data_IF_947606472002
#
_entry.id   IF_947606472002
#
_cell.length_a   1.000
_cell.length_b   1.000
_cell.length_c   1.000
_cell.angle_alpha   90.00
_cell.angle_beta   90.00
_cell.angle_gamma   90.00
#
_symmetry.space_group_name_H-M   'P 1'
#
loop_
_entity.id
_entity.type
_entity.pdbx_description
1 polymer ?
#
# COMPACT_ATOMS: atom_id res chain seq x y z
N UNK A 1 1.37 -22.89 64.25
CA UNK A 1 1.26 -21.08 63.54
C UNK A 1 1.53 -20.94 62.56
N UNK A 2 0.69 -20.53 61.94
CA UNK A 2 1.34 -19.96 60.15
C UNK A 2 2.10 -19.16 60.36
N UNK A 3 2.70 -18.86 59.63
CA UNK A 3 3.60 -17.57 59.14
C UNK A 3 3.49 -16.20 57.74
N UNK A 4 3.32 -15.27 58.15
CA UNK A 4 3.10 -14.91 56.84
C UNK A 4 4.35 -14.96 55.83
N UNK A 5 3.43 -15.28 54.46
CA UNK A 5 3.93 -15.01 53.30
C UNK A 5 4.84 -14.21 53.14
N UNK A 6 4.91 -13.01 53.46
CA UNK A 6 5.66 -11.43 53.07
C UNK A 6 6.78 -11.25 53.92
N UNK A 7 6.28 -10.83 55.47
CA UNK A 7 7.01 -10.60 56.38
C UNK A 7 7.54 -11.57 57.39
N UNK A 8 7.13 -12.85 57.40
CA UNK A 8 7.89 -14.18 58.07
C UNK A 8 7.13 -13.88 59.50
N UNK A 9 6.03 -12.87 59.75
CA UNK A 9 5.65 -12.74 61.51
C UNK A 9 4.56 -14.24 61.58
N UNK A 10 4.83 -14.27 62.66
CA UNK A 10 3.71 -15.51 63.45
C UNK A 10 2.05 -14.74 63.13
N UNK A 11 1.73 -15.33 62.64
CA UNK A 11 -0.12 -15.30 62.42
C UNK A 11 -0.63 -16.40 63.50
N UNK A 12 -1.48 -15.32 63.83
CA UNK A 12 -2.35 -15.59 65.19
C UNK A 12 -4.09 -14.97 64.71
N UNK A 13 -4.65 -15.54 65.35
CA UNK A 13 -6.26 -15.22 65.48
C UNK A 13 -6.38 -14.42 67.08
N UNK A 14 -6.00 -14.77 67.44
CA UNK A 14 -6.01 -14.00 69.29
C UNK A 14 -5.37 -12.12 69.26
N UNK A 15 -6.29 -11.43 69.36
CA UNK A 15 -5.76 -10.14 69.39
C UNK A 15 -4.89 -9.66 71.03
N UNK A 16 -5.12 -10.77 71.46
CA UNK A 16 -4.30 -10.15 72.90
C UNK A 16 -3.02 -10.78 72.73
N UNK A 17 -2.27 -11.35 71.53
CA UNK A 17 -1.04 -12.28 71.57
C UNK A 17 -0.32 -11.20 70.21
N UNK A 18 -0.63 -10.27 70.02
CA UNK A 18 -0.12 -9.58 69.00
C UNK A 18 1.16 -8.87 70.07
N UNK A 19 2.08 -8.09 68.58
CA UNK A 19 3.36 -8.26 68.98
C UNK A 19 3.19 -6.27 69.05
N UNK A 20 3.60 -5.42 69.68
CA UNK A 20 3.26 -4.12 69.48
C UNK A 20 2.38 -3.34 69.62
N UNK A 21 2.12 -1.88 70.20
CA UNK A 21 0.75 -1.69 70.22
C UNK A 21 -0.24 -1.44 68.87
N UNK A 22 0.59 -1.88 67.58
CA UNK A 22 -0.49 -1.65 66.18
C UNK A 22 -0.01 -3.03 65.18
N UNK A 23 1.40 -3.95 66.20
CA UNK A 23 1.89 -4.96 65.02
C UNK A 23 2.08 -4.31 63.53
N UNK A 24 3.75 -3.69 64.34
CA UNK A 24 4.66 -3.29 63.29
C UNK A 24 5.11 -4.54 62.61
N UNK A 25 5.76 -4.23 60.96
CA UNK A 25 6.15 -5.12 59.91
C UNK A 25 7.62 -5.41 60.07
N UNK A 26 7.95 -5.81 61.79
CA UNK A 26 9.24 -6.17 61.94
C UNK A 26 9.73 -8.09 62.04
N UNK A 27 10.84 -8.74 61.39
CA UNK A 27 10.44 -9.98 61.37
C UNK A 27 10.39 -10.61 62.82
N UNK A 28 10.09 -11.51 62.61
CA UNK A 28 9.34 -12.44 63.93
C UNK A 28 8.53 -12.20 64.73
N UNK A 29 7.53 -10.72 64.35
CA UNK A 29 6.93 -10.41 65.47
C UNK A 29 5.16 -11.77 65.21
N UNK A 30 4.41 -11.36 66.05
CA UNK A 30 2.83 -11.89 66.21
C UNK A 30 2.10 -10.75 65.92
N UNK A 31 1.50 -11.19 64.37
CA UNK A 31 0.48 -10.49 63.84
C UNK A 31 -0.77 -11.26 63.79
N UNK A 32 -2.18 -10.49 63.36
CA UNK A 32 -3.40 -10.99 63.60
C UNK A 32 -3.65 -11.54 62.25
N UNK A 33 -3.86 -12.52 62.14
CA UNK A 33 -4.06 -13.27 60.55
C UNK A 33 -5.51 -12.48 59.89
N UNK A 34 -5.70 -12.33 58.92
CA UNK A 34 -6.83 -11.74 58.32
C UNK A 34 -7.91 -12.77 57.86
N UNK A 35 -8.99 -12.73 58.52
CA UNK A 35 -9.90 -13.68 58.37
C UNK A 35 -10.57 -14.17 56.74
N UNK A 36 -10.54 -13.22 56.23
CA UNK A 36 -10.82 -13.42 55.02
C UNK A 36 -9.22 -14.12 53.89
N UNK A 37 -8.05 -13.50 54.53
CA UNK A 37 -6.76 -14.28 53.88
C UNK A 37 -7.10 -15.96 54.25
N UNK A 38 -7.67 -16.11 55.57
CA UNK A 38 -7.73 -17.72 55.73
C UNK A 38 -8.92 -18.39 54.69
N UNK A 39 -10.00 -17.56 54.83
CA UNK A 39 -11.14 -17.96 53.94
C UNK A 39 -10.65 -18.18 52.83
N UNK A 40 -9.62 -17.29 52.05
CA UNK A 40 -9.07 -17.74 50.75
C UNK A 40 -7.95 -18.98 50.58
N UNK A 41 -7.53 -19.55 51.44
CA UNK A 41 -6.51 -20.08 51.86
C UNK A 41 -4.83 -19.56 51.62
N UNK A 42 -4.64 -18.33 52.23
CA UNK A 42 -3.65 -17.43 51.99
C UNK A 42 -3.34 -16.85 53.41
N UNK A 43 -2.14 -17.27 53.36
CA UNK A 43 -1.07 -16.48 54.84
C UNK A 43 -0.98 -15.65 54.96
N UNK A 44 -1.92 -14.40 54.58
CA UNK A 44 -1.38 -13.01 55.00
C UNK A 44 -1.54 -12.65 56.28
N UNK A 45 -0.61 -11.95 57.12
CA UNK A 45 -1.88 -11.20 57.69
C UNK A 45 -2.11 -9.98 57.45
N UNK A 46 -3.51 -8.84 58.77
CA UNK A 46 -3.93 -8.21 58.21
C UNK A 46 -3.65 -6.79 57.35
N UNK A 47 -2.50 -6.78 58.10
CA UNK A 47 -1.58 -5.33 57.30
C UNK A 47 -1.14 -5.77 55.98
N UNK A 48 -0.54 -6.64 55.59
CA UNK A 48 -0.47 -7.73 54.30
C UNK A 48 -1.74 -6.87 53.45
N UNK A 49 -3.05 -8.19 53.57
CA UNK A 49 -4.14 -8.44 53.27
C UNK A 49 -4.62 -7.12 53.01
N UNK A 50 -4.35 -5.85 53.84
CA UNK A 50 -4.76 -4.44 53.37
C UNK A 50 -4.19 -3.83 52.14
N UNK A 51 -3.17 -4.12 52.81
CA UNK A 51 -2.07 -3.45 51.45
C UNK A 51 -2.00 -4.16 49.85
N UNK A 52 -2.44 -5.65 49.75
CA UNK A 52 -2.52 -5.93 48.53
C UNK A 52 -3.91 -5.65 48.21
N UNK A 53 -5.39 -5.28 49.36
CA UNK A 53 -6.73 -4.54 48.66
C UNK A 53 -6.28 -2.72 48.36
N UNK A 54 -5.71 -2.39 48.29
CA UNK A 54 -5.21 -0.90 48.36
C UNK A 54 -4.17 -0.71 46.97
N UNK A 55 -4.03 -1.71 46.76
CA UNK A 55 -2.74 -1.90 45.34
C UNK A 55 -0.68 -1.16 46.50
N UNK A 56 -0.72 -1.31 47.44
CA UNK A 56 0.10 -0.56 48.11
C UNK A 56 1.25 -1.75 48.44
N UNK A 57 1.27 -3.19 47.86
CA UNK A 57 2.24 -4.22 48.43
C UNK A 57 1.75 -5.28 47.10
N UNK A 58 2.80 -5.01 46.31
CA UNK A 58 3.34 -6.18 45.12
C UNK A 58 3.44 -7.24 45.16
N UNK A 59 4.06 -7.98 46.43
CA UNK A 59 4.13 -9.08 46.68
C UNK A 59 3.25 -10.01 47.27
N UNK A 60 2.71 -9.09 48.15
CA UNK A 60 0.56 -9.46 48.41
C UNK A 60 -0.42 -9.93 47.58
N UNK A 61 -0.03 -8.57 46.59
CA UNK A 61 -0.90 -8.99 45.79
C UNK A 61 -0.80 -10.01 44.16
N UNK A 62 0.48 -10.18 44.10
CA UNK A 62 0.49 -11.62 43.41
C UNK A 62 0.29 -12.86 44.17
N UNK A 63 -0.28 -12.91 45.19
CA UNK A 63 -0.54 -14.47 45.74
C UNK A 63 -2.10 -14.10 45.28
N UNK A 64 -3.03 -12.84 45.49
CA UNK A 64 -4.36 -12.89 45.22
C UNK A 64 -4.78 -12.88 44.24
N UNK A 65 -3.72 -11.90 42.63
CA UNK A 65 -3.97 -12.65 41.70
C UNK A 65 -3.12 -13.85 40.56
N UNK A 66 -3.60 -14.77 41.21
CA UNK A 66 -2.95 -15.85 40.51
C UNK A 66 -3.33 -16.28 39.09
N UNK A 67 -3.53 -15.21 38.01
CA UNK A 67 -4.24 -15.78 36.91
C UNK A 67 -2.56 -15.80 36.29
N UNK A 68 -2.97 -17.09 35.11
CA UNK A 68 -1.58 -17.65 34.37
C UNK A 68 -1.46 -16.43 33.16
N UNK A 69 -0.17 -16.35 32.19
CA UNK A 69 -0.14 -15.64 31.38
C UNK A 69 -1.52 -16.24 30.09
N UNK A 70 -1.37 -17.46 29.88
CA UNK A 70 -2.53 -17.75 29.19
C UNK A 70 -3.88 -17.36 29.48
N UNK A 71 -4.38 -17.03 30.72
CA UNK A 71 -5.72 -16.72 31.03
C UNK A 71 -5.59 -15.09 30.70
N UNK A 72 -4.64 -14.63 31.07
CA UNK A 72 -4.70 -13.00 30.61
C UNK A 72 -4.53 -13.17 29.26
N UNK A 73 -4.23 -13.90 28.24
CA UNK A 73 -4.05 -13.83 27.00
C UNK A 73 -5.72 -14.24 26.39
N UNK A 74 -6.37 -15.22 26.98
CA UNK A 74 -7.56 -15.84 26.75
C UNK A 74 -9.09 -13.94 27.16
N UNK A 75 -8.49 -13.82 28.61
CA UNK A 75 -9.23 -12.81 28.58
C UNK A 75 -8.88 -11.66 27.45
N UNK A 76 -7.62 -11.13 27.21
CA UNK A 76 -7.46 -9.80 26.23
C UNK A 76 -7.95 -10.03 25.00
N UNK A 77 -7.53 -11.33 24.24
CA UNK A 77 -7.92 -11.82 23.59
C UNK A 77 -9.66 -11.91 23.07
N UNK A 78 -10.60 -11.89 24.05
CA UNK A 78 -12.17 -12.16 24.09
C UNK A 78 -12.54 -10.77 24.62
N UNK A 79 -12.11 -9.92 24.74
CA UNK A 79 -12.41 -8.39 24.87
C UNK A 79 -13.09 -7.46 23.49
N UNK A 80 -13.88 -7.06 23.53
CA UNK A 80 -15.52 -6.92 22.36
C UNK A 80 -14.63 -5.75 21.52
N UNK A 81 -14.11 -4.70 21.88
CA UNK A 81 -13.18 -3.20 21.63
C UNK A 81 -12.06 -3.26 21.74
N UNK A 82 -11.18 -4.02 21.56
CA UNK A 82 -9.47 -3.83 21.36
C UNK A 82 -9.34 -3.96 20.11
N UNK A 83 -8.25 -3.46 19.56
CA UNK A 83 -7.53 -3.71 18.54
C UNK A 83 -5.96 -4.78 18.62
N UNK A 84 -6.52 -5.76 19.49
CA UNK A 84 -6.19 -7.42 19.84
C UNK A 84 -5.09 -7.37 18.63
N UNK A 85 -3.10 -7.96 18.87
CA UNK A 85 -3.43 -8.69 17.86
C UNK A 85 -3.32 -9.81 17.83
N UNK A 86 -4.12 -10.40 17.85
CA UNK A 86 -4.59 -12.11 17.89
C UNK A 86 -4.12 -13.02 17.25
N UNK A 87 -3.76 -13.99 18.03
CA UNK A 87 -2.85 -15.35 17.33
C UNK A 87 -3.41 -15.29 15.42
N UNK A 88 -5.27 -15.14 15.68
CA UNK A 88 -5.65 -14.91 14.30
C UNK A 88 -4.83 -13.79 13.40
N UNK A 89 -4.87 -13.24 13.60
CA UNK A 89 -4.27 -11.63 12.95
C UNK A 89 -2.75 -12.17 12.69
N UNK A 90 -2.11 -12.41 13.69
CA UNK A 90 -0.94 -13.03 13.57
C UNK A 90 -0.51 -13.84 12.39
N UNK A 91 -1.55 -15.39 12.13
CA UNK A 91 -1.47 -16.36 10.96
C UNK A 91 -1.86 -15.38 9.73
N UNK A 92 -2.51 -14.69 9.69
CA UNK A 92 -3.03 -14.00 8.49
C UNK A 92 -1.63 -13.34 8.23
N UNK A 93 -1.28 -12.56 9.01
CA UNK A 93 0.20 -11.55 8.70
C UNK A 93 1.43 -12.64 8.14
N UNK A 94 1.63 -13.44 9.08
CA UNK A 94 2.44 -14.28 8.61
C UNK A 94 2.03 -15.13 7.19
N UNK A 95 1.29 -15.23 6.81
CA UNK A 95 0.03 -15.55 5.35
C UNK A 95 0.48 -14.82 4.39
N UNK A 96 0.20 -13.27 4.41
CA UNK A 96 0.79 -12.43 3.84
C UNK A 96 2.08 -12.45 3.46
N UNK A 97 3.14 -12.84 4.30
CA UNK A 97 4.62 -12.72 3.76
C UNK A 97 4.52 -13.91 2.32
N UNK A 98 3.89 -14.78 2.66
CA UNK A 98 3.96 -16.05 1.73
C UNK A 98 3.52 -15.61 0.48
N UNK A 99 2.06 -15.26 0.75
CA UNK A 99 1.06 -14.72 -0.55
C UNK A 99 1.55 -13.17 -0.93
N UNK A 100 2.60 -12.48 -0.63
CA UNK A 100 3.15 -11.37 -0.66
C UNK A 100 4.28 -11.07 -1.47
N UNK A 101 4.52 -12.25 -1.39
CA UNK A 101 5.86 -12.17 -2.20
C UNK A 101 5.22 -12.67 -3.91
N UNK A 102 4.62 -11.64 -4.31
CA UNK A 102 4.51 -11.40 -5.65
C UNK A 102 5.77 -10.74 -6.34
N UNK A 103 6.44 -10.44 -5.58
CA UNK A 103 7.56 -10.24 -6.14
C UNK A 103 8.62 -11.14 -6.63
N UNK A 104 8.86 -11.92 -6.45
CA UNK A 104 9.68 -13.24 -7.02
C UNK A 104 9.74 -13.87 -8.59
N UNK A 105 7.77 -14.10 -8.77
CA UNK A 105 7.44 -14.76 -9.57
C UNK A 105 6.19 -14.03 -10.52
N UNK A 106 6.10 -12.97 -10.35
CA UNK A 106 5.05 -11.69 -10.93
C UNK A 106 5.11 -10.70 -10.43
N UNK A 107 6.92 -10.21 -10.80
CA UNK A 107 6.67 -8.97 -11.23
C UNK A 107 5.90 -8.15 -12.13
N UNK A 108 5.06 -6.88 -11.24
CA UNK A 108 4.00 -6.08 -12.44
C UNK A 108 4.82 -6.67 -13.53
N UNK A 109 3.87 -7.08 -14.08
CA UNK A 109 3.66 -7.93 -15.76
C UNK A 109 4.28 -6.21 -16.40
N UNK A 110 5.16 -6.34 -17.20
CA UNK A 110 5.67 -4.77 -17.54
C UNK A 110 4.50 -4.94 -19.00
N UNK A 111 3.41 -3.62 -18.93
CA UNK A 111 2.33 -3.40 -20.19
C UNK A 111 3.07 -3.72 -21.37
N UNK A 112 4.50 -3.42 -21.20
CA UNK A 112 5.65 -3.51 -22.10
C UNK A 112 5.16 -4.62 -23.22
N UNK A 113 4.58 -5.80 -22.64
CA UNK A 113 4.35 -6.99 -23.29
C UNK A 113 3.56 -7.23 -24.43
N UNK A 114 2.45 -6.83 -24.05
CA UNK A 114 0.96 -6.67 -24.99
C UNK A 114 1.14 -5.13 -26.26
N UNK A 115 2.44 -4.49 -26.12
CA UNK A 115 2.42 -3.56 -26.39
C UNK A 115 3.48 -3.06 -27.62
N UNK A 116 4.68 -4.34 -27.46
CA UNK A 116 5.55 -4.54 -28.26
C UNK A 116 4.92 -4.84 -29.84
N UNK A 117 5.48 -4.01 -31.02
CA UNK A 117 5.30 -4.64 -32.56
C UNK A 117 4.74 -5.62 -32.11
N UNK A 118 4.06 -6.21 -33.45
CA UNK A 118 3.16 -7.85 -33.31
C UNK A 118 2.88 -8.20 -31.97
N UNK A 119 2.12 -7.47 -30.79
CA UNK A 119 1.14 -7.65 -29.55
C UNK A 119 0.24 -7.89 -29.87
N UNK A 120 -0.67 -8.73 -29.10
CA UNK A 120 -1.92 -9.19 -29.48
C UNK A 120 -3.02 -8.22 -28.96
N UNK A 121 -2.48 -7.03 -28.19
CA UNK A 121 -3.13 -5.92 -27.87
C UNK A 121 -2.61 -4.74 -28.76
N UNK A 122 -2.13 -4.81 -30.29
CA UNK A 122 -2.12 -4.12 -31.24
C UNK A 122 -3.33 -3.51 -31.56
N UNK A 123 -3.68 -2.43 -31.45
CA UNK A 123 -4.43 -1.09 -32.14
C UNK A 123 -3.68 -1.67 -33.75
N UNK A 124 -4.60 -2.53 -34.34
CA UNK A 124 -4.34 -2.57 -35.77
C UNK A 124 -4.70 -1.46 -36.89
N UNK A 125 -3.96 -0.78 -37.20
CA UNK A 125 -4.04 0.05 -38.51
C UNK A 125 -4.59 -0.55 -39.57
N UNK A 126 -4.38 -1.91 -39.99
CA UNK A 126 -4.92 -2.38 -41.22
C UNK A 126 -6.38 -2.52 -41.30
N UNK A 127 -6.54 -1.37 -41.94
CA UNK A 127 -7.97 -1.13 -42.57
C UNK A 127 -8.28 0.33 -41.46
N UNK A 128 -7.69 1.29 -41.40
CA UNK A 128 -7.35 2.55 -40.64
C UNK A 128 -7.44 3.10 -41.86
N UNK A 129 -8.25 3.56 -42.68
CA UNK A 129 -7.62 4.38 -43.74
C UNK A 129 -7.13 5.54 -43.97
N UNK A 130 -5.90 5.62 -44.07
CA UNK A 130 -5.17 7.06 -44.24
C UNK A 130 -3.87 7.28 -43.33
N UNK A 131 -3.05 6.40 -42.91
CA UNK A 131 -1.78 6.75 -42.34
C UNK A 131 -0.59 6.78 -42.60
N UNK A 132 -0.78 4.99 -43.34
CA UNK A 132 1.04 4.39 -43.40
C UNK A 132 1.06 3.12 -44.41
N UNK A 133 0.28 3.28 -45.46
CA UNK A 133 0.30 2.40 -46.74
C UNK A 133 0.36 3.23 -48.15
N UNK A 134 -0.17 4.61 -47.71
CA UNK A 134 -0.56 5.62 -48.98
C UNK A 134 0.69 6.97 -48.57
N UNK A 135 1.44 7.80 -49.38
CA UNK A 135 2.13 8.65 -49.35
C UNK A 135 1.18 9.66 -48.95
N UNK A 136 1.48 10.33 -48.00
CA UNK A 136 0.33 11.40 -46.89
C UNK A 136 0.81 12.35 -48.07
N UNK A 137 1.64 12.77 -48.78
CA UNK A 137 1.89 14.18 -49.56
C UNK A 137 0.76 14.29 -49.99
N UNK A 138 0.12 15.22 -49.81
CA UNK A 138 -0.73 15.82 -50.96
C UNK A 138 -0.29 17.12 -52.04
N UNK A 139 0.80 15.98 -52.99
CA UNK A 139 1.42 16.57 -54.17
C UNK A 139 1.49 15.68 -54.93
N UNK A 140 0.40 14.50 -54.77
CA UNK A 140 0.76 13.12 -55.72
C UNK A 140 -0.83 12.91 -56.92
N UNK A 141 -0.08 12.73 -57.90
CA UNK A 141 -1.14 12.28 -59.25
C UNK A 141 -2.20 13.39 -59.58
N UNK A 142 -3.09 14.05 -59.09
CA UNK A 142 -4.05 14.74 -59.16
C UNK A 142 -3.17 16.15 -59.72
N UNK A 143 -2.05 16.57 -59.23
CA UNK A 143 -1.11 18.06 -59.53
C UNK A 143 -0.23 17.52 -60.74
N UNK A 144 0.28 16.27 -60.70
CA UNK A 144 0.57 16.00 -62.38
C UNK A 144 -0.60 15.60 -63.58
N UNK A 145 -1.57 15.11 -63.17
CA UNK A 145 -3.03 14.54 -63.86
C UNK A 145 -3.34 16.04 -64.31
N UNK A 146 -3.39 17.09 -63.77
CA UNK A 146 -4.12 18.29 -63.56
C UNK A 146 -3.10 19.34 -64.98
N UNK A 147 -1.74 18.99 -64.57
CA UNK A 147 -0.69 19.59 -65.89
C UNK A 147 -0.16 18.86 -66.52
N UNK A 148 -0.86 17.70 -67.02
CA UNK A 148 -0.82 16.90 -68.10
C UNK A 148 -2.21 16.87 -68.75
N UNK A 149 -3.47 16.80 -68.41
CA UNK A 149 -5.08 17.29 -68.80
C UNK A 149 -5.27 18.58 -68.85
N UNK A 150 -3.98 19.55 -68.18
CA UNK A 150 -4.14 21.37 -68.67
C UNK A 150 -3.38 20.84 -70.11
N UNK A 151 -2.61 19.83 -70.84
CA UNK A 151 -1.78 20.23 -71.48
C UNK A 151 -2.46 20.40 -73.01
N UNK A 152 -2.35 21.35 -73.96
CA UNK A 152 -0.83 22.10 -73.86
C UNK A 152 -1.27 23.57 -72.94
N UNK A 153 -0.63 23.59 -71.67
CA UNK A 153 -0.94 24.22 -70.73
C UNK A 153 -0.78 26.20 -71.62
N UNK A 154 -1.68 26.52 -72.02
CA UNK A 154 -1.70 27.75 -72.16
C UNK A 154 -1.52 29.09 -71.59
N UNK A 155 -0.29 29.11 -70.99
CA UNK A 155 0.53 30.38 -70.45
C UNK A 155 0.21 31.24 -71.64
N UNK A 156 -0.53 31.90 -71.35
CA UNK A 156 -0.74 33.25 -72.58
C UNK A 156 0.77 33.60 -73.26
N UNK A 157 0.77 33.12 -74.58
CA UNK A 157 1.68 33.75 -75.77
C UNK A 157 3.09 32.63 -75.85
N UNK A 158 3.47 31.75 -75.66
CA UNK A 158 4.68 31.42 -76.55
C UNK A 158 4.20 29.88 -76.90
N UNK A 159 3.92 29.83 -78.42
CA UNK A 159 3.43 28.04 -79.14
C UNK A 159 3.93 28.38 -80.01
N UNK A 160 5.30 27.78 -80.15
CA UNK A 160 5.82 27.43 -81.73
C UNK A 160 5.04 26.80 -82.88
N UNK A 161 4.28 27.19 -83.68
CA UNK A 161 3.75 26.91 -85.01
C UNK A 161 2.16 26.30 -84.88
N UNK A 162 2.12 27.60 -83.57
CA UNK A 162 0.76 28.35 -83.88
C UNK A 162 0.67 29.70 -84.41
N UNK A 163 -0.29 30.03 -84.92
CA UNK A 163 -0.86 31.74 -85.60
C UNK A 163 -0.15 32.28 -84.62
N UNK A 164 0.92 33.33 -84.72
CA UNK A 164 1.73 34.40 -84.39
C UNK A 164 0.80 35.60 -84.21
N UNK A 165 1.11 36.20 -82.80
CA UNK A 165 0.37 37.26 -83.12
C UNK A 165 1.24 38.47 -83.76
N UNK A 166 0.35 39.54 -83.75
CA UNK A 166 0.41 40.60 -85.05
C UNK A 166 1.82 40.91 -84.55
N UNK A 167 2.19 41.47 -83.18
CA UNK A 167 3.62 41.73 -83.22
C UNK A 167 4.54 40.84 -83.38
N UNK A 168 4.43 39.99 -83.25
CA UNK A 168 5.53 37.94 -83.14
C UNK A 168 5.25 38.33 -84.73
N UNK A 169 4.33 38.25 -85.75
CA UNK A 169 4.61 38.30 -87.42
C UNK A 169 5.11 39.70 -87.77
N UNK A 170 5.04 40.47 -87.33
CA UNK A 170 5.97 41.33 -87.70
C UNK A 170 7.87 41.43 -87.47
N UNK A 171 7.74 40.48 -86.28
CA UNK A 171 9.48 40.01 -86.38
C UNK A 171 9.65 39.38 -87.53
N UNK A 172 9.23 38.37 -87.85
CA UNK A 172 9.14 37.37 -88.85
C UNK A 172 9.49 38.28 -90.13
N UNK A 173 8.56 39.06 -91.17
CA UNK A 173 8.62 39.67 -91.89
C UNK A 173 9.67 40.46 -92.15
N UNK A 174 10.31 41.03 -90.69
CA UNK A 174 11.49 41.44 -90.71
C UNK A 174 12.92 40.48 -91.52
N UNK A 175 12.68 39.59 -90.81
CA UNK A 175 14.04 38.17 -91.01
C UNK A 175 13.48 38.22 -92.67
N UNK A 176 12.84 38.14 -93.07
CA UNK A 176 12.28 37.54 -94.58
C UNK A 176 12.40 38.03 -95.60
N UNK A 177 12.75 39.78 -94.58
CA UNK A 177 13.61 40.36 -96.16
C UNK A 177 14.84 40.88 -96.58
N UNK A 178 15.54 39.62 -95.38
CA UNK A 178 17.14 39.80 -95.27
C UNK A 178 18.27 38.38 -96.18
N UNK A 179 16.93 37.66 -96.25
CA UNK A 179 17.22 35.86 -96.76
C UNK A 179 16.69 36.02 -98.26
N UNK A 180 16.08 37.06 -98.81
CA UNK A 180 15.59 37.00 -100.19
C UNK A 180 16.10 38.02 -101.20
#
# INVERSE_FOLDING_TARGET
MATCTICSATLTNDPASISGPYGENVPNSTLLESRLSVALGLTLCTRHFIAAVEGNDTRAIATLVNLTGAEIKTAYEAESDTNAFTDTKNTKLAGIATGADVTGSNAPQTHKASHQDTGGDEISVTGLSGLLADDQHVLDTEVVSAIEAASPLTLPAFTLGGTMDANSQALINVLDIELG
#
